data_IF_429312978539
#
_entry.id   IF_429312978539
#
_cell.length_a   1.000
_cell.length_b   1.000
_cell.length_c   1.000
_cell.angle_alpha   90.00
_cell.angle_beta   90.00
_cell.angle_gamma   90.00
#
_symmetry.space_group_name_H-M   'P 1'
#
loop_
_entity.id
_entity.type
_entity.pdbx_description
1 polymer ?
#
# COMPACT_ATOMS: atom_id res chain seq x y z
N UNK A 1 -23.94 -3.11 17.87
CA UNK A 1 -22.48 -2.42 17.47
C UNK A 1 -22.21 -3.43 16.53
N UNK A 2 -21.69 -2.87 14.78
CA UNK A 2 -22.20 -3.68 13.43
C UNK A 2 -20.45 -4.85 13.79
N UNK A 3 -21.38 -5.97 13.45
CA UNK A 3 -19.84 -6.88 13.56
C UNK A 3 -19.06 -6.60 11.65
N UNK A 4 -18.08 -6.53 12.19
CA UNK A 4 -16.74 -6.39 10.90
C UNK A 4 -16.42 -7.53 9.69
N UNK A 5 -17.79 -6.92 8.85
CA UNK A 5 -18.14 -7.85 7.62
C UNK A 5 -16.75 -8.41 6.67
N UNK A 6 -15.52 -9.46 6.96
CA UNK A 6 -14.78 -9.67 7.02
C UNK A 6 -14.61 -10.34 5.24
N UNK A 7 -15.70 -10.38 4.63
CA UNK A 7 -16.13 -10.81 3.80
C UNK A 7 -15.87 -9.68 2.51
N UNK A 8 -15.76 -8.92 2.93
CA UNK A 8 -15.62 -7.61 1.38
C UNK A 8 -14.08 -7.29 1.49
N UNK A 9 -13.46 -8.12 2.30
CA UNK A 9 -11.82 -8.05 1.90
C UNK A 9 -11.64 -8.91 1.24
N UNK A 10 -12.22 -8.74 -0.03
CA UNK A 10 -11.55 -9.13 -1.66
C UNK A 10 -10.16 -8.78 -1.11
N UNK A 11 -9.23 -9.74 -0.91
CA UNK A 11 -7.54 -9.85 -1.36
C UNK A 11 -7.03 -8.81 -2.36
N UNK A 12 -7.17 -7.53 -2.24
CA UNK A 12 -7.35 -6.46 -3.21
C UNK A 12 -5.57 -6.70 -3.90
N UNK A 13 -5.05 -7.70 -4.65
CA UNK A 13 -3.96 -8.08 -5.15
C UNK A 13 -2.80 -8.99 -4.36
N UNK A 14 -3.04 -10.04 -5.30
CA UNK A 14 -2.33 -10.86 -4.58
C UNK A 14 -0.34 -10.35 -4.54
N UNK A 15 -0.07 -9.91 -3.55
CA UNK A 15 1.21 -9.30 -3.37
C UNK A 15 2.23 -10.58 -2.83
N UNK A 16 0.85 -11.51 -2.34
CA UNK A 16 1.98 -12.80 -2.21
C UNK A 16 1.93 -14.13 -3.02
N UNK A 17 3.05 -13.72 -4.16
CA UNK A 17 3.22 -14.97 -4.64
C UNK A 17 4.62 -14.99 -4.80
N UNK A 18 5.05 -15.39 -3.95
CA UNK A 18 6.33 -16.20 -3.74
C UNK A 18 7.33 -15.18 -3.50
N UNK A 19 7.57 -14.90 -1.81
CA UNK A 19 8.73 -14.17 -1.03
C UNK A 19 9.88 -14.57 -1.36
N UNK A 20 9.81 -15.37 -1.85
CA UNK A 20 11.55 -16.67 -2.09
C UNK A 20 12.00 -16.42 -2.99
N UNK A 21 12.33 -15.76 -4.12
CA UNK A 21 12.97 -14.91 -5.18
C UNK A 21 13.42 -13.40 -5.46
N UNK A 22 13.29 -12.85 -4.96
CA UNK A 22 13.12 -10.92 -5.18
C UNK A 22 14.91 -10.73 -4.56
N UNK A 23 15.61 -11.73 -4.15
CA UNK A 23 16.91 -11.50 -3.98
C UNK A 23 17.80 -12.19 -5.40
N UNK A 24 17.04 -12.63 -6.14
CA UNK A 24 18.15 -12.70 -7.29
C UNK A 24 17.35 -11.59 -8.27
N UNK A 25 18.30 -11.26 -9.41
CA UNK A 25 18.25 -10.73 -10.83
C UNK A 25 16.98 -11.04 -11.92
N UNK A 26 16.84 -12.31 -11.72
CA UNK A 26 16.55 -12.64 -12.41
C UNK A 26 14.69 -13.19 -11.72
N UNK A 27 14.65 -13.17 -10.33
CA UNK A 27 13.40 -12.86 -9.74
C UNK A 27 13.08 -11.16 -9.76
N UNK A 28 13.56 -10.44 -9.37
CA UNK A 28 13.39 -8.92 -9.46
C UNK A 28 12.72 -8.73 -10.95
N UNK A 29 13.67 -9.17 -12.48
CA UNK A 29 13.07 -8.78 -13.79
C UNK A 29 11.67 -9.28 -13.63
N UNK A 30 11.32 -10.60 -12.97
CA UNK A 30 9.74 -11.28 -13.11
C UNK A 30 8.81 -10.02 -12.54
N UNK A 31 9.13 -9.61 -11.10
CA UNK A 31 8.50 -8.84 -10.53
C UNK A 31 8.24 -7.84 -11.47
N UNK A 32 9.07 -7.13 -11.76
CA UNK A 32 8.98 -5.80 -12.92
C UNK A 32 7.98 -6.16 -13.80
N UNK A 33 8.50 -6.89 -14.93
CA UNK A 33 7.37 -7.17 -16.04
C UNK A 33 5.75 -7.50 -15.65
N UNK A 34 5.96 -8.35 -14.42
CA UNK A 34 4.31 -8.35 -14.20
C UNK A 34 3.78 -6.59 -13.66
N UNK A 35 4.47 -5.92 -12.78
CA UNK A 35 3.91 -4.61 -12.60
C UNK A 35 3.94 -3.84 -13.85
N UNK A 36 4.41 -3.95 -14.55
CA UNK A 36 4.58 -3.07 -16.08
C UNK A 36 2.77 -3.42 -16.30
N UNK A 37 2.73 -5.07 -16.61
CA UNK A 37 1.43 -5.33 -17.37
C UNK A 37 0.47 -5.09 -16.18
N UNK A 38 0.17 -4.88 -14.87
CA UNK A 38 -0.35 -4.93 -14.07
C UNK A 38 -0.74 -3.13 -13.89
N UNK A 39 0.10 -2.04 -14.31
CA UNK A 39 -0.33 -0.68 -14.72
C UNK A 39 -0.82 -0.54 -15.80
N UNK A 40 -0.36 -1.16 -17.22
CA UNK A 40 -0.83 -0.63 -18.38
C UNK A 40 -2.37 -1.22 -18.38
N UNK A 41 -2.51 -2.11 -17.76
CA UNK A 41 -3.73 -2.98 -17.59
C UNK A 41 -4.73 -1.87 -17.12
N UNK A 42 -4.29 -1.27 -15.60
CA UNK A 42 -4.99 -0.20 -14.51
C UNK A 42 -5.29 1.12 -15.49
N UNK A 43 -4.56 0.98 -16.23
CA UNK A 43 -4.55 2.72 -17.10
C UNK A 43 -5.53 2.54 -18.15
N UNK A 44 -5.40 1.59 -19.00
CA UNK A 44 -5.88 1.19 -20.29
C UNK A 44 -7.75 1.06 -19.32
N UNK A 45 -7.67 0.43 -18.31
CA UNK A 45 -9.51 0.23 -17.16
C UNK A 45 -9.89 1.53 -17.56
N UNK A 46 -9.40 3.14 -17.26
CA UNK A 46 -9.30 4.30 -17.52
C UNK A 46 -9.10 4.78 -15.57
N UNK A 47 -8.08 3.59 -15.10
CA UNK A 47 -7.46 4.26 -13.88
C UNK A 47 -6.46 5.34 -14.13
N UNK A 48 -6.28 6.10 -13.29
CA UNK A 48 -5.78 7.23 -12.71
C UNK A 48 -4.50 6.95 -11.61
N UNK A 49 -3.23 7.55 -12.31
CA UNK A 49 -2.06 7.84 -10.97
C UNK A 49 -2.06 9.30 -10.95
N UNK A 50 -2.33 9.12 -9.30
CA UNK A 50 -2.60 10.14 -8.93
C UNK A 50 -0.65 10.88 -8.15
N UNK A 51 -0.30 11.85 -8.17
CA UNK A 51 0.50 12.33 -7.18
C UNK A 51 0.51 13.11 -5.80
N UNK A 52 0.66 12.03 -4.76
CA UNK A 52 0.14 13.00 -3.91
C UNK A 52 1.73 13.38 -2.94
N UNK A 53 1.47 14.77 -2.16
CA UNK A 53 2.14 15.45 -1.49
C UNK A 53 2.78 14.69 -0.47
N UNK A 54 4.25 14.60 -0.29
CA UNK A 54 5.01 13.70 0.42
C UNK A 54 4.60 14.13 2.17
N UNK A 55 3.84 15.05 2.45
CA UNK A 55 3.49 15.32 3.59
C UNK A 55 1.85 15.13 3.98
N UNK A 56 1.29 14.74 2.72
CA UNK A 56 -0.46 14.20 2.76
C UNK A 56 -0.32 13.06 3.78
N UNK A 57 -1.33 13.56 4.60
CA UNK A 57 -1.97 12.57 5.66
C UNK A 57 -2.97 12.51 5.82
N UNK A 58 -3.82 11.43 5.41
CA UNK A 58 -5.07 11.55 5.20
C UNK A 58 -5.95 11.54 6.80
N UNK A 59 -5.20 11.42 7.87
CA UNK A 59 -5.60 11.17 9.51
C UNK A 59 -5.15 13.14 9.82
N UNK A 60 -6.00 13.45 10.21
CA UNK A 60 -6.44 14.82 10.86
C UNK A 60 -4.58 14.95 12.10
N UNK A 61 -3.79 15.47 12.32
CA UNK A 61 -2.82 15.17 12.79
C UNK A 61 -3.53 15.48 14.15
N UNK A 62 -3.26 14.31 14.74
CA UNK A 62 -3.68 14.20 16.61
C UNK A 62 -2.92 14.70 17.25
N UNK A 63 -3.76 15.66 18.21
CA UNK A 63 -2.76 16.65 19.33
C UNK A 63 -1.52 15.64 20.00
N UNK A 64 -0.32 15.61 19.72
CA UNK A 64 0.00 14.70 20.76
C UNK A 64 0.31 15.10 22.05
N UNK A 65 -0.84 14.01 22.90
CA UNK A 65 -0.61 14.00 23.81
C UNK A 65 -0.26 14.92 24.90
N UNK A 66 0.06 15.66 26.25
CA UNK A 66 0.93 15.94 27.39
C UNK A 66 1.29 14.67 28.05
N UNK A 67 2.73 13.94 27.30
CA UNK A 67 3.44 12.75 27.93
C UNK A 67 3.48 11.43 27.31
N UNK A 68 3.62 11.69 26.06
CA UNK A 68 3.91 11.69 25.19
C UNK A 68 5.94 11.55 24.55
N UNK A 69 6.07 10.14 24.89
CA UNK A 69 7.74 9.55 25.50
C UNK A 69 8.44 10.92 26.73
N UNK A 70 7.43 11.09 27.80
CA UNK A 70 7.70 10.64 29.11
C UNK A 70 8.46 12.68 29.39
N UNK A 71 8.15 13.30 28.53
CA UNK A 71 8.62 14.50 28.08
C UNK A 71 8.02 15.21 29.17
N UNK A 72 8.59 15.47 30.61
CA UNK A 72 8.18 16.80 31.31
C UNK A 72 8.29 17.94 31.31
N UNK A 73 7.50 18.89 31.38
CA UNK A 73 7.96 20.34 31.18
C UNK A 73 8.68 21.19 31.54
#
# INVERSE_FOLDING_TARGET
MSEFDESNLEQSGGWTLDSDDNHSVAGRARVRAQLQADIEAFLQGGGKIQEVDTAFRAETPRKVDIGFNNRSI
#
